data_IF_541608780639
#
_entry.id   IF_541608780639
#
_cell.length_a   1.000
_cell.length_b   1.000
_cell.length_c   1.000
_cell.angle_alpha   90.00
_cell.angle_beta   90.00
_cell.angle_gamma   90.00
#
_symmetry.space_group_name_H-M   'P 1'
#
loop_
_entity.id
_entity.type
_entity.pdbx_description
1 polymer ?
#
# COMPACT_ATOMS: atom_id res chain seq x y z
N UNK A 1 8.33 38.39 -7.91
CA UNK A 1 8.79 37.48 -6.44
C UNK A 1 9.01 35.90 -7.06
N UNK A 2 9.65 35.04 -6.81
CA UNK A 2 9.02 34.13 -6.94
C UNK A 2 9.00 33.12 -5.43
N UNK A 3 7.87 33.08 -5.26
CA UNK A 3 7.54 32.24 -4.00
C UNK A 3 7.78 30.78 -4.22
N UNK A 4 8.69 30.58 -3.27
CA UNK A 4 9.31 29.10 -2.92
C UNK A 4 8.08 28.36 -2.10
N UNK A 5 7.16 27.57 -2.52
CA UNK A 5 6.81 26.90 -2.03
C UNK A 5 6.97 25.00 -1.72
N UNK A 6 7.62 24.89 -0.23
CA UNK A 6 8.23 23.80 -0.33
C UNK A 6 7.15 22.90 0.34
N UNK A 7 6.84 22.19 -0.30
CA UNK A 7 5.84 20.41 0.40
C UNK A 7 6.57 19.54 -0.14
N UNK A 8 6.82 18.82 1.22
CA UNK A 8 7.11 17.24 0.98
C UNK A 8 6.64 16.35 1.15
N UNK A 9 6.86 14.98 0.58
CA UNK A 9 6.58 13.40 0.86
C UNK A 9 7.44 13.23 0.79
N UNK A 10 7.75 12.03 1.90
CA UNK A 10 8.72 10.66 2.37
C UNK A 10 8.59 9.40 1.72
N UNK A 11 9.43 9.33 0.40
CA UNK A 11 8.90 8.54 -0.31
C UNK A 11 10.61 7.23 -0.42
N UNK A 12 10.67 6.29 -0.47
CA UNK A 12 11.85 4.96 -0.45
C UNK A 12 12.00 4.93 -2.17
N UNK A 13 13.03 4.47 -2.27
CA UNK A 13 14.04 3.98 -3.42
C UNK A 13 13.60 3.63 -4.53
N UNK A 14 12.47 2.37 -4.39
CA UNK A 14 11.28 1.67 -5.67
C UNK A 14 10.41 2.59 -5.82
N UNK A 15 9.82 3.59 -4.55
CA UNK A 15 8.41 4.62 -4.52
C UNK A 15 9.09 5.65 -5.67
N UNK A 16 10.04 6.41 -5.60
CA UNK A 16 10.85 7.28 -6.37
C UNK A 16 10.67 6.88 -7.66
N UNK A 17 11.32 5.85 -8.21
CA UNK A 17 11.39 5.17 -9.70
C UNK A 17 9.63 4.85 -9.91
N UNK A 18 8.77 4.49 -9.25
CA UNK A 18 7.32 4.14 -9.57
C UNK A 18 6.58 5.48 -9.65
N UNK A 19 6.69 6.55 -9.17
CA UNK A 19 6.44 7.96 -9.04
C UNK A 19 6.70 8.68 -10.38
N UNK A 20 8.32 8.32 -10.52
CA UNK A 20 8.80 9.25 -11.69
C UNK A 20 8.05 8.66 -12.92
N UNK A 21 8.20 7.07 -12.72
CA UNK A 21 7.00 6.59 -14.41
C UNK A 21 5.73 6.76 -14.08
N UNK A 22 5.31 7.09 -13.14
CA UNK A 22 3.84 7.40 -13.18
C UNK A 22 3.54 8.97 -13.29
N UNK A 23 4.53 10.16 -12.91
CA UNK A 23 4.19 11.26 -13.96
C UNK A 23 4.56 11.28 -15.52
N UNK A 24 5.45 10.55 -15.75
CA UNK A 24 5.90 10.06 -17.29
C UNK A 24 5.00 9.67 -17.71
N UNK A 25 4.33 8.26 -17.90
CA UNK A 25 3.16 7.34 -18.43
C UNK A 25 1.76 7.85 -18.54
N UNK A 26 1.63 8.64 -17.13
CA UNK A 26 0.00 8.70 -16.94
C UNK A 26 -0.54 10.40 -17.70
N UNK A 27 0.54 10.64 -18.25
CA UNK A 27 -0.03 12.37 -18.86
C UNK A 27 -0.97 12.86 -17.71
N UNK A 28 -0.57 12.55 -16.32
CA UNK A 28 -1.21 13.42 -15.14
C UNK A 28 -1.64 14.97 -15.14
N UNK A 29 -0.30 15.50 -16.20
CA UNK A 29 -0.46 16.53 -16.70
C UNK A 29 -0.65 15.80 -18.20
N UNK A 30 -1.97 16.37 -18.42
CA UNK A 30 -2.54 16.20 -20.14
C UNK A 30 -2.01 18.01 -20.70
N UNK A 31 -1.78 19.10 -19.89
CA UNK A 31 -1.73 19.79 -20.69
C UNK A 31 -0.77 20.69 -20.06
N UNK A 32 0.45 20.05 -20.09
CA UNK A 32 1.96 20.45 -20.08
C UNK A 32 2.45 20.75 -21.47
N UNK A 33 3.25 21.55 -22.02
CA UNK A 33 3.68 21.72 -23.02
C UNK A 33 4.66 20.92 -23.92
N UNK A 34 5.37 20.53 -22.80
CA UNK A 34 6.96 19.77 -23.17
C UNK A 34 7.62 19.39 -21.49
N UNK A 35 8.51 18.68 -21.64
CA UNK A 35 9.35 18.01 -20.61
C UNK A 35 10.76 18.97 -20.61
N UNK A 36 11.02 19.93 -20.15
CA UNK A 36 12.11 20.24 -20.19
C UNK A 36 13.56 20.09 -19.98
N UNK A 37 13.74 18.59 -18.50
CA UNK A 37 14.54 18.21 -18.13
C UNK A 37 13.89 17.09 -17.69
N UNK A 38 14.71 16.03 -17.52
CA UNK A 38 14.44 14.79 -16.85
C UNK A 38 15.86 14.04 -16.60
N UNK A 39 15.75 14.02 -14.98
CA UNK A 39 16.96 13.28 -15.00
C UNK A 39 16.46 12.27 -13.37
N UNK A 40 17.15 11.51 -12.73
CA UNK A 40 17.39 11.00 -11.30
C UNK A 40 16.57 12.09 -10.40
N UNK A 41 17.47 13.52 -10.24
CA UNK A 41 17.53 14.49 -9.36
C UNK A 41 15.79 15.81 -9.68
N UNK A 42 16.02 15.38 -10.72
CA UNK A 42 15.09 16.31 -11.09
C UNK A 42 14.40 15.99 -12.55
N UNK A 43 12.44 16.49 -12.37
CA UNK A 43 11.87 16.70 -13.57
C UNK A 43 11.37 17.92 -13.49
N UNK A 44 11.71 18.82 -15.01
CA UNK A 44 11.11 19.47 -15.07
C UNK A 44 10.04 19.98 -16.21
N UNK A 45 8.62 20.30 -16.24
CA UNK A 45 7.39 20.64 -17.09
C UNK A 45 7.58 21.97 -17.21
N UNK A 46 7.10 21.72 -18.34
CA UNK A 46 6.68 23.36 -18.91
C UNK A 46 5.48 23.41 -18.90
N UNK A 47 4.36 24.55 -18.88
CA UNK A 47 2.98 24.40 -18.69
C UNK A 47 2.45 26.20 -18.88
N UNK A 48 2.12 26.19 -20.63
CA UNK A 48 2.56 27.57 -20.71
C UNK A 48 3.66 28.05 -20.50
N UNK A 49 3.33 30.22 -19.72
CA UNK A 49 4.72 30.30 -19.92
C UNK A 49 5.16 30.13 -18.17
N UNK A 50 4.91 28.53 -17.71
CA UNK A 50 4.94 28.55 -16.36
C UNK A 50 6.17 26.79 -16.38
N UNK A 51 6.82 27.57 -15.65
CA UNK A 51 8.17 25.98 -15.02
C UNK A 51 7.72 25.19 -14.11
N UNK A 52 7.62 24.31 -13.74
CA UNK A 52 7.10 23.27 -12.51
C UNK A 52 8.38 22.44 -12.67
N UNK A 53 9.61 22.79 -11.60
CA UNK A 53 10.60 22.07 -11.19
C UNK A 53 9.97 20.51 -9.94
N UNK A 54 10.02 19.43 -10.24
CA UNK A 54 9.87 18.15 -9.37
C UNK A 54 11.11 18.22 -9.08
N UNK A 55 11.53 18.41 -8.00
CA UNK A 55 12.67 18.05 -7.51
C UNK A 55 12.28 16.69 -6.51
N UNK A 56 13.28 15.95 -6.92
CA UNK A 56 14.21 15.03 -5.69
C UNK A 56 15.15 14.60 -5.53
N UNK A 57 15.34 14.84 -4.12
CA UNK A 57 16.09 15.16 -2.88
C UNK A 57 16.23 13.80 -1.98
N UNK A 58 17.24 13.25 -1.99
CA UNK A 58 17.77 12.03 -0.97
C UNK A 58 17.77 12.50 0.41
N UNK A 59 17.43 12.35 1.37
CA UNK A 59 18.10 12.41 2.52
C UNK A 59 18.30 11.13 3.60
N UNK A 60 19.17 10.75 3.95
CA UNK A 60 19.27 8.98 4.11
C UNK A 60 18.58 7.66 3.46
N UNK A 61 17.76 7.36 3.82
CA UNK A 61 16.83 6.11 3.34
C UNK A 61 15.30 6.90 2.46
N UNK A 62 15.47 8.16 2.77
CA UNK A 62 14.06 8.84 2.37
C UNK A 62 14.39 9.98 0.77
N UNK A 63 13.20 9.77 0.30
CA UNK A 63 13.07 10.98 -0.32
C UNK A 63 12.60 11.97 -0.47
N UNK A 64 12.59 12.98 -0.68
CA UNK A 64 11.65 14.67 -0.36
C UNK A 64 11.75 15.15 -1.77
N UNK A 65 10.45 15.26 -2.07
CA UNK A 65 9.87 15.68 -3.63
C UNK A 65 9.32 17.32 -3.34
N UNK A 66 10.68 18.32 -3.81
CA UNK A 66 9.98 19.45 -3.31
C UNK A 66 9.65 20.19 -5.14
N UNK A 67 8.50 20.96 -4.61
CA UNK A 67 7.72 21.37 -5.88
C UNK A 67 8.18 23.23 -5.81
N UNK A 68 8.94 23.39 -7.18
CA UNK A 68 9.16 24.73 -7.08
C UNK A 68 8.67 25.04 -8.58
N UNK A 69 7.97 26.72 -8.42
CA UNK A 69 7.40 27.43 -9.34
C UNK A 69 8.32 28.89 -10.01
N UNK A 70 7.94 28.78 -11.31
CA UNK A 70 8.96 29.84 -11.78
C UNK A 70 8.11 31.34 -11.81
N UNK A 71 6.84 31.48 -12.29
CA UNK A 71 6.10 32.42 -12.21
C UNK A 71 4.64 31.62 -11.83
N UNK A 72 3.24 33.02 -11.31
CA UNK A 72 2.44 32.63 -11.28
C UNK A 72 1.69 33.91 -11.64
N UNK A 73 1.14 32.39 -12.50
CA UNK A 73 -0.59 33.10 -13.33
C UNK A 73 -1.63 32.23 -12.94
N UNK A 74 -3.16 32.55 -13.77
CA UNK A 74 -4.25 31.77 -13.47
C UNK A 74 -4.15 30.49 -13.22
N UNK A 75 -3.28 29.94 -14.66
CA UNK A 75 -2.74 28.94 -15.20
C UNK A 75 -1.77 28.12 -14.05
N UNK A 76 -0.89 28.70 -13.48
CA UNK A 76 -0.06 28.09 -12.94
C UNK A 76 -1.30 27.65 -11.27
N UNK A 77 -2.05 28.17 -10.98
CA UNK A 77 -2.48 28.48 -9.58
C UNK A 77 -3.97 26.90 -9.94
N UNK A 78 -4.77 26.74 -10.63
CA UNK A 78 -5.17 25.75 -10.69
C UNK A 78 -4.35 24.21 -10.65
N UNK A 79 -2.90 24.06 -11.63
CA UNK A 79 -1.73 22.91 -12.17
C UNK A 79 -1.80 22.72 -10.26
N UNK A 80 -1.26 23.83 -9.48
CA UNK A 80 -0.69 24.02 -8.49
C UNK A 80 -1.67 22.98 -7.49
N UNK A 81 -2.69 23.01 -7.57
CA UNK A 81 -3.96 22.39 -6.81
C UNK A 81 -4.30 21.27 -6.88
N UNK A 82 -3.95 20.43 -8.55
CA UNK A 82 -3.91 19.35 -8.78
C UNK A 82 -2.46 18.96 -7.92
N UNK A 83 -1.34 19.15 -8.07
CA UNK A 83 -0.18 18.61 -7.60
C UNK A 83 -0.53 18.73 -6.15
N UNK A 84 -1.05 19.67 -5.66
CA UNK A 84 -1.15 19.62 -3.41
C UNK A 84 -2.03 18.65 -3.59
N UNK A 85 -2.93 18.28 -4.72
CA UNK A 85 -4.00 17.17 -4.28
C UNK A 85 -3.25 15.63 -3.80
N UNK A 86 -2.57 15.47 -4.98
CA UNK A 86 -1.83 14.30 -5.32
C UNK A 86 -0.90 14.10 -4.26
N UNK A 87 0.06 15.06 -3.81
CA UNK A 87 1.03 14.73 -2.90
C UNK A 87 -0.32 14.37 -1.63
N UNK A 88 -1.36 15.19 -1.04
CA UNK A 88 -2.29 14.61 -0.23
C UNK A 88 -2.45 13.40 -0.06
N UNK A 89 -3.07 12.90 -1.72
CA UNK A 89 -3.34 11.74 -1.22
C UNK A 89 -2.29 10.86 -1.17
N UNK A 90 -0.70 11.15 -1.76
CA UNK A 90 0.41 10.50 -1.50
C UNK A 90 0.59 10.30 -0.20
N UNK A 91 0.37 11.61 0.65
CA UNK A 91 1.03 11.10 2.55
C UNK A 91 -0.56 10.14 2.64
N UNK A 92 -1.93 10.68 2.66
CA UNK A 92 -3.07 10.10 3.23
C UNK A 92 -2.88 8.65 3.45
N UNK A 93 -1.99 7.87 2.09
CA UNK A 93 -1.63 6.79 1.74
C UNK A 93 -0.58 5.97 1.91
N UNK A 94 0.89 6.21 3.01
CA UNK A 94 2.16 6.39 2.74
C UNK A 94 2.23 5.45 4.06
N UNK A 95 1.00 4.70 4.69
CA UNK A 95 1.37 3.85 5.86
C UNK A 95 0.38 2.07 4.96
N UNK A 96 -0.23 2.62 3.66
CA UNK A 96 -0.64 1.21 2.97
C UNK A 96 0.07 0.91 1.99
N UNK A 97 -0.09 -0.60 2.22
CA UNK A 97 1.51 -1.38 0.97
C UNK A 97 0.80 -2.21 0.30
N UNK A 98 1.26 -2.74 -0.98
CA UNK A 98 0.62 -4.01 -1.40
C UNK A 98 2.03 -4.44 -1.38
N UNK A 99 1.55 -5.90 -1.38
CA UNK A 99 2.31 -7.42 -0.72
C UNK A 99 1.95 -8.16 -1.71
N UNK A 100 2.69 -8.84 -2.53
CA UNK A 100 2.69 -10.16 -3.44
C UNK A 100 2.63 -11.48 -1.60
N UNK A 101 1.44 -12.38 -1.81
CA UNK A 101 1.18 -13.14 -0.68
C UNK A 101 1.25 -14.46 -1.84
N UNK A 102 2.01 -15.91 -1.30
CA UNK A 102 0.99 -17.13 -1.43
C UNK A 102 0.39 -17.24 -2.04
N UNK A 103 -1.11 -16.27 -2.00
CA UNK A 103 -1.81 -16.28 -3.01
C UNK A 103 -2.46 -15.88 -3.75
N UNK A 104 -3.03 -14.12 -3.31
CA UNK A 104 -3.55 -12.94 -3.95
C UNK A 104 -2.19 -11.82 -3.84
N UNK A 105 -2.23 -10.81 -4.74
CA UNK A 105 -1.75 -9.62 -4.16
C UNK A 105 -2.74 -8.63 -3.37
N UNK A 106 -1.93 -8.60 -2.32
CA UNK A 106 -2.54 -8.16 -0.63
C UNK A 106 -2.47 -6.52 -1.01
N UNK A 107 -3.35 -6.01 0.02
CA UNK A 107 -3.16 -4.40 0.17
C UNK A 107 -3.49 -4.09 1.51
N UNK A 108 -2.59 -3.63 2.52
CA UNK A 108 -2.23 -3.50 3.56
C UNK A 108 -1.46 -2.43 4.57
N UNK A 109 -1.63 -2.78 5.94
CA UNK A 109 -1.20 -1.43 6.47
C UNK A 109 -0.55 -2.23 7.89
N UNK A 110 0.48 -1.78 8.26
CA UNK A 110 0.98 -2.74 9.56
C UNK A 110 0.07 -2.15 11.00
N UNK A 111 0.12 -2.81 12.02
CA UNK A 111 -0.41 -2.99 12.87
C UNK A 111 0.39 -1.65 14.16
N UNK A 112 1.36 -1.97 14.05
CA UNK A 112 2.31 -0.76 14.63
C UNK A 112 1.84 0.38 14.49
N UNK A 113 1.53 0.81 13.32
CA UNK A 113 0.90 1.99 12.44
C UNK A 113 -0.34 1.97 11.76
N UNK A 114 -1.30 1.72 12.13
CA UNK A 114 -1.92 1.35 11.33
C UNK A 114 -3.32 2.40 10.39
N UNK A 115 -3.68 2.09 9.17
CA UNK A 115 -4.41 3.01 8.38
C UNK A 115 -4.93 2.33 7.82
N UNK A 116 -6.13 1.84 8.54
CA UNK A 116 -7.05 0.88 7.77
C UNK A 116 -8.26 1.42 7.66
N UNK A 117 -9.01 2.57 7.56
CA UNK A 117 -9.82 3.30 7.21
C UNK A 117 -9.03 3.87 5.65
N UNK A 118 -7.98 3.97 5.47
CA UNK A 118 -7.83 3.64 4.47
C UNK A 118 -7.84 3.10 3.73
N UNK A 119 -7.71 1.60 3.69
CA UNK A 119 -7.72 0.25 3.35
C UNK A 119 -9.32 0.21 2.75
N UNK A 120 -10.18 0.33 3.74
CA UNK A 120 -11.60 0.39 3.16
C UNK A 120 -12.09 1.12 2.50
N UNK A 121 -11.58 2.54 2.26
CA UNK A 121 -11.73 3.74 1.28
C UNK A 121 -11.33 3.32 0.11
N UNK A 122 -10.38 3.20 -0.31
CA UNK A 122 -9.67 2.12 -0.89
C UNK A 122 -10.22 1.20 -2.11
N UNK A 123 -10.65 -0.21 -1.33
CA UNK A 123 -11.09 -1.15 -1.51
C UNK A 123 -12.61 -0.76 -2.20
N UNK A 124 -13.67 0.34 -1.54
CA UNK A 124 -14.94 0.47 -1.14
C UNK A 124 -15.41 -0.21 -0.27
N UNK A 125 -14.61 -1.05 0.61
CA UNK A 125 -14.96 -2.41 1.33
C UNK A 125 -15.81 -1.79 2.29
N UNK A 126 -17.07 -2.40 2.79
CA UNK A 126 -18.20 -2.77 3.29
C UNK A 126 -17.33 -3.01 5.34
N UNK A 127 -17.71 -1.97 5.62
CA UNK A 127 -17.07 -2.17 7.09
C UNK A 127 -17.13 -3.50 7.90
N UNK A 128 -18.91 -4.00 7.28
CA UNK A 128 -19.25 -5.48 8.18
C UNK A 128 -17.95 -6.64 7.56
N UNK A 129 -17.45 -6.62 6.15
CA UNK A 129 -16.46 -7.54 5.91
C UNK A 129 -15.15 -6.99 6.98
N UNK A 130 -14.81 -7.67 7.80
CA UNK A 130 -13.28 -7.53 8.56
C UNK A 130 -12.44 -7.74 7.50
N UNK A 131 -11.37 -7.29 7.92
CA UNK A 131 -10.19 -7.48 6.80
C UNK A 131 -9.03 -8.12 8.31
N UNK A 132 -8.33 -9.81 7.73
CA UNK A 132 -7.97 -10.01 8.07
C UNK A 132 -6.46 -10.03 8.62
N UNK A 133 -5.83 -10.34 9.40
CA UNK A 133 -4.50 -9.94 10.03
C UNK A 133 -3.38 -10.68 9.37
N UNK A 134 -2.70 -10.63 9.20
CA UNK A 134 -1.48 -11.60 8.45
C UNK A 134 -0.17 -11.69 9.94
N UNK A 135 0.16 -12.53 10.34
CA UNK A 135 1.21 -12.60 11.39
C UNK A 135 2.28 -13.64 10.62
N UNK A 136 4.04 -13.04 11.13
CA UNK A 136 4.71 -14.07 10.89
C UNK A 136 5.44 -15.39 11.92
N UNK A 137 4.82 -15.43 12.61
CA UNK A 137 5.11 -16.41 13.55
C UNK A 137 3.57 -16.66 14.75
N UNK A 138 3.47 -18.14 15.27
CA UNK A 138 2.41 -18.02 15.84
C UNK A 138 2.20 -17.86 17.19
N UNK A 139 3.49 -17.13 18.05
CA UNK A 139 3.71 -16.25 19.13
C UNK A 139 2.46 -14.98 19.11
N UNK A 140 2.58 -14.41 17.78
CA UNK A 140 2.14 -12.91 17.86
C UNK A 140 0.48 -13.01 18.13
N UNK A 141 0.06 -14.77 18.15
CA UNK A 141 -1.37 -14.33 18.53
C UNK A 141 -2.00 -14.10 20.17
N UNK A 142 -0.92 -13.76 20.84
CA UNK A 142 -0.97 -13.53 22.34
C UNK A 142 -1.46 -12.49 22.35
N UNK A 143 -1.66 -11.40 21.79
CA UNK A 143 -1.37 -10.06 22.06
C UNK A 143 -3.38 -10.24 20.93
N UNK A 144 -3.84 -10.73 20.61
CA UNK A 144 -5.21 -11.03 19.68
C UNK A 144 -5.89 -11.71 20.43
N UNK A 145 -5.53 -12.91 20.77
CA UNK A 145 -6.67 -14.44 21.22
C UNK A 145 -6.67 -14.38 22.90
N UNK A 146 -7.65 -14.85 23.45
CA UNK A 146 -7.28 -15.37 25.14
C UNK A 146 -6.52 -16.39 25.23
N UNK A 147 -5.91 -16.33 26.28
CA UNK A 147 -5.38 -17.70 26.83
C UNK A 147 -6.13 -19.17 26.34
N UNK A 148 -7.08 -19.00 26.75
CA UNK A 148 -8.06 -20.30 26.67
C UNK A 148 -7.80 -20.83 25.40
N UNK A 149 -8.03 -19.70 24.34
CA UNK A 149 -8.40 -20.04 22.77
C UNK A 149 -7.37 -20.57 21.73
N UNK A 150 -5.59 -19.70 22.90
CA UNK A 150 -4.93 -20.36 21.83
C UNK A 150 -4.02 -21.64 22.62
N UNK A 151 -4.66 -22.25 23.54
CA UNK A 151 -4.30 -23.05 24.17
C UNK A 151 -5.45 -24.23 23.35
N UNK A 152 -6.67 -24.43 23.58
CA UNK A 152 -7.87 -24.55 22.55
C UNK A 152 -7.44 -25.26 21.36
N UNK A 153 -6.87 -24.29 20.24
CA UNK A 153 -6.52 -24.04 19.05
C UNK A 153 -5.32 -24.69 18.27
N UNK A 154 -4.68 -25.24 19.37
CA UNK A 154 -3.14 -25.73 18.90
C UNK A 154 -2.91 -26.85 17.73
N UNK A 155 -4.70 -27.64 17.51
CA UNK A 155 -4.14 -28.25 16.26
C UNK A 155 -4.25 -28.16 15.36
N UNK A 156 -5.09 -26.71 15.50
CA UNK A 156 -6.14 -25.98 14.46
C UNK A 156 -4.75 -25.24 13.38
N UNK A 157 -3.71 -24.67 14.38
CA UNK A 157 -2.57 -23.98 14.40
C UNK A 157 -1.80 -24.98 13.44
N UNK A 158 -1.16 -25.93 13.73
CA UNK A 158 -0.24 -26.87 13.18
C UNK A 158 -0.55 -27.74 12.31
N UNK A 159 -1.89 -27.72 11.76
CA UNK A 159 -2.49 -28.42 10.92
C UNK A 159 -2.48 -27.45 9.24
N UNK A 160 -3.17 -26.19 9.77
CA UNK A 160 -3.24 -25.08 8.47
C UNK A 160 -1.73 -24.33 8.27
N UNK A 161 -1.27 -23.90 9.30
CA UNK A 161 -0.08 -22.81 9.56
C UNK A 161 1.60 -23.19 9.10
N UNK A 162 2.52 -23.17 8.50
CA UNK A 162 1.74 -21.49 7.57
C UNK A 162 1.05 -22.06 6.09
N UNK A 163 0.61 -21.45 5.80
CA UNK A 163 -0.49 -22.08 4.46
C UNK A 163 -1.34 -21.02 4.02
N UNK A 164 -2.09 -21.69 3.55
CA UNK A 164 -3.53 -20.01 2.44
C UNK A 164 -4.38 -20.59 3.22
N UNK A 165 -4.60 -21.14 5.24
CA UNK A 165 -5.61 -21.13 5.19
C UNK A 165 -6.22 -20.14 6.36
N UNK A 166 -7.05 -19.01 6.49
CA UNK A 166 -7.24 -18.39 7.41
C UNK A 166 -8.56 -18.94 8.54
N UNK A 167 -7.94 -18.63 9.34
CA UNK A 167 -8.74 -18.97 11.35
C UNK A 167 -9.07 -18.26 11.23
N UNK A 168 -10.32 -17.96 11.60
CA UNK A 168 -11.37 -17.14 12.25
C UNK A 168 -11.57 -17.27 13.72
N UNK A 169 -11.03 -16.38 15.11
CA UNK A 169 -11.11 -16.83 16.24
C UNK A 169 -11.19 -15.39 16.62
N UNK A 170 -12.17 -15.48 17.94
CA UNK A 170 -12.94 -14.11 18.34
C UNK A 170 -13.34 -13.52 17.75
N UNK A 171 -14.14 -13.52 16.59
CA UNK A 171 -14.28 -13.04 15.57
C UNK A 171 -13.10 -11.93 14.58
N UNK A 172 -12.71 -12.42 14.59
CA UNK A 172 -11.09 -12.16 14.02
C UNK A 172 -10.10 -12.70 13.02
N UNK A 173 -10.22 -13.07 12.04
CA UNK A 173 -9.53 -13.66 10.65
C UNK A 173 -7.93 -13.74 11.16
N UNK A 174 -7.30 -14.37 11.32
CA UNK A 174 -5.55 -14.99 11.10
C UNK A 174 -4.85 -15.75 10.08
N UNK A 175 -4.40 -15.30 9.44
CA UNK A 175 -2.66 -16.42 8.77
C UNK A 175 -1.80 -16.42 8.72
N UNK A 176 -1.04 -17.09 8.83
CA UNK A 176 0.19 -17.01 8.73
C UNK A 176 0.72 -17.48 7.12
N UNK A 177 1.39 -16.72 6.66
CA UNK A 177 1.87 -17.29 5.07
C UNK A 177 2.45 -17.90 5.04
N UNK A 178 2.69 -19.21 4.16
CA UNK A 178 3.66 -19.88 3.53
C UNK A 178 4.81 -19.29 2.40
N UNK A 179 5.24 -18.36 3.40
CA UNK A 179 6.35 -17.42 2.97
C UNK A 179 7.72 -17.21 3.86
N UNK A 180 8.86 -17.87 3.86
CA UNK A 180 9.55 -17.29 4.82
C UNK A 180 9.72 -15.16 4.80
N UNK A 181 10.48 -14.91 3.48
CA UNK A 181 10.16 -13.62 3.44
C UNK A 181 9.46 -12.62 4.14
N UNK A 182 8.16 -13.16 3.88
CA UNK A 182 7.16 -12.77 4.37
C UNK A 182 6.75 -12.61 5.81
N UNK A 183 7.27 -13.86 6.27
CA UNK A 183 6.77 -14.33 7.95
C UNK A 183 8.14 -13.74 8.65
N UNK A 184 9.40 -13.26 7.84
CA UNK A 184 10.30 -12.31 8.00
C UNK A 184 9.65 -10.77 8.16
N UNK A 185 9.12 -10.40 7.06
CA UNK A 185 8.49 -9.04 7.31
C UNK A 185 8.06 -8.72 8.26
N UNK A 186 6.80 -9.88 8.36
CA UNK A 186 5.61 -9.45 9.84
C UNK A 186 6.40 -9.99 11.49
N UNK A 187 7.00 -10.45 11.31
CA UNK A 187 8.22 -10.26 12.45
C UNK A 187 8.96 -9.09 12.66
N UNK A 188 9.30 -8.88 11.65
CA UNK A 188 10.47 -7.14 11.48
C UNK A 188 8.98 -5.93 11.91
N UNK A 189 8.54 -5.81 10.93
CA UNK A 189 7.52 -4.53 11.30
C UNK A 189 6.33 -5.00 12.16
N UNK A 190 6.27 -5.99 12.41
CA UNK A 190 4.64 -6.66 13.28
C UNK A 190 3.68 -7.20 12.66
N UNK A 191 2.46 -7.59 13.14
CA UNK A 191 1.48 -8.25 12.23
C UNK A 191 0.75 -6.87 11.19
N UNK A 192 0.33 -7.26 10.14
CA UNK A 192 -0.53 -6.44 9.31
C UNK A 192 -2.15 -6.82 9.16
N UNK A 193 -2.81 -5.73 9.04
CA UNK A 193 -4.29 -5.99 8.67
C UNK A 193 -3.60 -6.26 6.71
N UNK A 194 -4.18 -7.09 5.84
CA UNK A 194 -4.11 -7.36 5.00
C UNK A 194 -5.69 -7.97 3.92
N UNK A 195 -6.09 -7.39 3.20
CA UNK A 195 -6.71 -8.06 2.25
C UNK A 195 -6.46 -8.24 0.42
N UNK A 196 -7.16 -8.88 -0.44
CA UNK A 196 -6.92 -8.78 -1.78
C UNK A 196 -6.45 -7.29 -2.58
N UNK A 197 -5.89 -7.32 -3.16
CA UNK A 197 -5.40 -5.82 -3.46
C UNK A 197 -6.35 -5.43 -5.13
N UNK A 198 -7.81 -5.61 -4.66
CA UNK A 198 -8.70 -5.33 -5.81
C UNK A 198 -9.97 -4.09 -5.29
N UNK A 199 -10.63 -4.06 -5.81
CA UNK A 199 -12.35 -3.38 -5.31
C UNK A 199 -12.94 -4.12 -4.70
N UNK A 200 -13.61 -4.24 -3.74
CA UNK A 200 -14.76 -4.61 -3.27
C UNK A 200 -15.58 -5.73 -4.48
N UNK A 201 -15.72 -7.32 -4.82
CA UNK A 201 -16.50 -7.50 -5.28
C UNK A 201 -16.02 -7.81 -6.68
N UNK A 202 -14.92 -6.97 -7.09
CA UNK A 202 -14.24 -6.75 -8.26
C UNK A 202 -13.41 -8.35 -8.49
N UNK A 203 -13.20 -8.81 -9.99
CA UNK A 203 -11.98 -9.60 -10.05
C UNK A 203 -10.24 -9.35 -9.47
N UNK A 204 -9.45 -10.20 -9.31
CA UNK A 204 -7.98 -10.23 -8.35
C UNK A 204 -7.46 -9.14 -9.80
N UNK A 205 -6.21 -8.41 -9.48
CA UNK A 205 -5.27 -7.93 -9.61
C UNK A 205 -4.19 -8.45 -9.42
N UNK A 206 -3.30 -8.87 -10.65
CA UNK A 206 -1.79 -8.73 -10.91
C UNK A 206 -0.82 -7.80 -10.30
N UNK A 207 -0.17 -7.91 -9.94
CA UNK A 207 0.85 -6.90 -9.16
C UNK A 207 0.73 -5.71 -10.38
N UNK A 208 0.98 -5.71 -11.17
CA UNK A 208 0.96 -4.39 -12.31
C UNK A 208 -0.28 -3.90 -12.46
N UNK A 209 -1.14 -4.44 -12.27
CA UNK A 209 -2.58 -4.11 -12.39
C UNK A 209 -3.21 -3.17 -11.01
N UNK A 210 -2.40 -3.69 -9.67
CA UNK A 210 -2.64 -3.16 -8.34
C UNK A 210 -1.90 -1.90 -8.47
N UNK A 211 -0.43 -1.70 -9.00
CA UNK A 211 -0.49 -0.37 -8.70
C UNK A 211 -0.29 0.62 -9.88
N UNK A 212 -1.30 0.27 -11.45
CA UNK A 212 -2.28 1.22 -11.57
C UNK A 212 -3.22 1.58 -11.07
N UNK A 213 -4.06 0.51 -10.73
CA UNK A 213 -5.30 0.94 -9.51
C UNK A 213 -5.32 1.81 -8.55
N UNK A 214 -3.83 1.14 -7.97
CA UNK A 214 -3.76 1.91 -6.59
C UNK A 214 -2.39 2.91 -6.91
N UNK A 215 -2.47 3.65 -7.62
CA UNK A 215 -1.16 4.17 -8.13
C UNK A 215 -0.37 5.37 -6.62
N UNK A 216 -1.89 5.79 -5.85
CA UNK A 216 -1.04 6.40 -4.53
C UNK A 216 -0.44 5.73 -3.61
N UNK A 217 -0.30 4.26 -4.03
CA UNK A 217 0.50 3.36 -3.14
C UNK A 217 1.88 3.00 -3.48
N UNK A 218 2.61 3.06 -2.60
CA UNK A 218 4.19 3.85 -3.12
C UNK A 218 4.91 2.47 -2.15
N UNK A 219 4.59 2.07 -1.15
CA UNK A 219 5.08 0.66 -0.57
C UNK A 219 5.01 -0.46 -1.25
N UNK A 220 5.58 -1.18 -1.59
CA UNK A 220 5.42 -2.15 -2.39
C UNK A 220 6.43 -3.56 -1.79
N UNK A 221 5.97 -4.70 -1.47
CA UNK A 221 6.79 -5.86 -1.33
C UNK A 221 6.45 -7.29 -2.06
N UNK A 222 7.25 -7.07 -3.14
CA UNK A 222 7.01 -8.08 -4.13
C UNK A 222 8.03 -9.07 -3.92
N UNK A 223 7.73 -9.97 -2.84
CA UNK A 223 8.57 -11.13 -2.48
C UNK A 223 7.78 -12.46 -2.40
N UNK A 224 7.18 -12.85 -3.56
CA UNK A 224 6.68 -14.10 -3.77
C UNK A 224 5.75 -13.88 -4.98
N UNK A 225 5.55 -15.21 -5.98
CA UNK A 225 4.61 -15.50 -7.13
C UNK A 225 3.44 -16.19 -6.53
N UNK A 226 1.82 -15.66 -6.10
CA UNK A 226 0.96 -16.65 -5.74
C UNK A 226 0.40 -17.06 -6.76
N UNK A 227 -0.23 -18.62 -6.44
CA UNK A 227 -1.16 -19.45 -6.79
C UNK A 227 -2.68 -18.28 -7.93
N UNK A 228 -2.90 -17.50 -7.34
CA UNK A 228 -4.17 -16.85 -7.78
C UNK A 228 -5.39 -16.90 -7.32
N UNK A 229 -5.39 -18.06 -6.01
CA UNK A 229 -6.51 -18.42 -5.38
C UNK A 229 -6.76 -18.09 -3.93
N UNK A 230 -7.46 -17.34 -3.50
CA UNK A 230 -7.84 -16.96 -2.39
C UNK A 230 -7.89 -18.04 -1.49
N UNK A 231 -7.32 -17.52 0.01
CA UNK A 231 -7.52 -18.10 0.64
C UNK A 231 -8.58 -19.36 1.40
N UNK A 232 -8.35 -20.06 1.83
CA UNK A 232 -9.43 -21.54 2.75
C UNK A 232 -10.12 -20.16 3.94
N UNK A 233 -11.20 -20.16 4.62
CA UNK A 233 -11.62 -19.40 5.93
C UNK A 233 -11.99 -20.68 6.47
N UNK A 234 -11.79 -20.42 7.48
CA UNK A 234 -12.47 -21.65 8.81
C UNK A 234 -13.14 -20.91 9.94
N UNK A 235 -14.00 -20.51 10.85
CA UNK A 235 -14.27 -20.24 11.57
C UNK A 235 -14.33 -20.73 12.14
N UNK A 236 -13.47 -20.99 13.37
CA UNK A 236 -13.31 -21.71 14.62
C UNK A 236 -14.49 -21.45 15.71
N UNK A 237 -14.44 -20.56 15.98
CA UNK A 237 -15.65 -19.77 17.06
C UNK A 237 -16.91 -20.32 16.56
N UNK A 238 -17.39 -20.85 15.67
CA UNK A 238 -18.85 -21.44 15.04
C UNK A 238 -18.61 -22.70 14.26
N UNK A 239 -17.44 -23.44 14.23
CA UNK A 239 -16.69 -24.75 13.85
C UNK A 239 -17.66 -24.36 12.06
N UNK A 240 -17.03 -23.55 11.41
CA UNK A 240 -17.84 -23.67 10.43
C UNK A 240 -16.97 -23.40 8.79
N UNK A 241 -16.45 -24.05 8.09
CA UNK A 241 -15.80 -23.55 6.56
C UNK A 241 -16.92 -22.42 5.83
N UNK A 242 -16.42 -21.66 6.07
CA UNK A 242 -16.86 -20.14 4.92
C UNK A 242 -16.68 -20.33 3.54
N UNK A 243 -15.28 -20.35 3.01
CA UNK A 243 -14.87 -21.06 2.26
C UNK A 243 -13.94 -21.53 2.09
#
# INVERSE_FOLDING_TARGET
MTKKYKQSVLINNDSKKQLLNYFLKHKFFKDYDEIKNENDNEITLVYSSCLLSLKFCQITQNFFIFLHFSKSDKSASLFKIHILRFFKKLKKYSKVFLLTTDTLVGLGTFLKNPNLKQIYLLKKRPLIKKIIILIGKIEQLNSFISKENYQKYQKEFQQHWPGSTTLIIEKQGFRIPNNLAIQELLIKEGPAFVTSANISNEKNLTLEQARKKFFCIFNVYNLTIGNGIASKIIDLDNNKVLR
#
